data_IF_707114827058
#
_entry.id   IF_707114827058
#
_cell.length_a   1.000
_cell.length_b   1.000
_cell.length_c   1.000
_cell.angle_alpha   90.00
_cell.angle_beta   90.00
_cell.angle_gamma   90.00
#
_symmetry.space_group_name_H-M   'P 1'
#
loop_
_entity.id
_entity.type
_entity.pdbx_description
1 polymer ?
#
# COMPACT_ATOMS: atom_id res chain seq x y z
N UNK A 1 28.73 -0.69 2.06
CA UNK A 1 26.88 -0.72 3.69
C UNK A 1 26.32 0.65 2.73
N UNK A 2 25.12 0.95 1.99
CA UNK A 2 24.26 2.02 1.81
C UNK A 2 24.18 2.58 2.80
N UNK A 3 23.61 3.88 2.46
CA UNK A 3 22.95 4.81 3.67
C UNK A 3 21.94 4.55 4.65
N UNK A 4 21.59 3.25 4.28
CA UNK A 4 20.18 3.22 4.60
C UNK A 4 19.98 1.50 5.18
N UNK A 5 20.73 1.18 5.50
CA UNK A 5 21.69 -0.11 5.95
C UNK A 5 20.45 -1.37 6.02
N UNK A 6 19.94 -1.35 4.48
CA UNK A 6 19.02 -2.34 3.75
C UNK A 6 18.96 -3.71 3.30
N UNK A 7 20.64 -3.46 3.24
CA UNK A 7 20.76 -4.93 2.69
C UNK A 7 21.08 -6.21 3.37
N UNK A 8 20.75 -6.89 2.64
CA UNK A 8 19.87 -8.43 3.36
C UNK A 8 18.76 -8.67 4.09
N UNK A 9 17.95 -7.36 3.96
CA UNK A 9 16.65 -7.55 4.33
C UNK A 9 16.02 -7.84 3.96
N UNK A 10 14.27 -8.95 4.16
CA UNK A 10 13.77 -9.41 3.43
C UNK A 10 12.42 -8.89 3.58
N UNK A 11 11.79 -8.51 2.83
CA UNK A 11 10.40 -7.72 2.72
C UNK A 11 8.91 -8.51 1.99
N UNK A 12 8.08 -8.28 2.45
CA UNK A 12 7.01 -8.67 2.26
C UNK A 12 6.22 -7.60 1.31
N UNK A 13 6.04 -7.12 0.34
CA UNK A 13 4.97 -6.14 -0.53
C UNK A 13 3.39 -6.80 -0.74
N UNK A 14 2.60 -6.65 -0.44
CA UNK A 14 1.27 -6.80 -1.56
C UNK A 14 0.54 -5.70 -2.19
N UNK A 15 0.09 -6.47 -3.23
CA UNK A 15 0.05 -5.86 -4.10
C UNK A 15 1.24 -5.30 -4.92
N UNK A 16 2.52 -6.22 -5.32
CA UNK A 16 3.41 -5.69 -5.63
C UNK A 16 3.45 -6.17 -7.65
N UNK A 17 2.60 -6.44 -7.72
CA UNK A 17 2.62 -6.71 -9.22
C UNK A 17 2.34 -5.72 -9.61
N UNK A 18 1.75 -4.26 -9.57
CA UNK A 18 1.79 -3.19 -10.45
C UNK A 18 2.05 -1.65 -9.51
N UNK A 19 1.62 -0.50 -10.07
CA UNK A 19 1.18 0.53 -9.64
C UNK A 19 2.55 0.80 -8.30
N UNK A 20 1.96 1.49 -7.24
CA UNK A 20 2.77 1.95 -6.25
C UNK A 20 3.75 0.79 -5.75
N UNK A 21 2.86 -0.53 -5.39
CA UNK A 21 3.89 -1.75 -5.05
C UNK A 21 4.85 -2.36 -5.96
N UNK A 22 4.48 -2.10 -6.88
CA UNK A 22 6.04 -2.35 -7.76
C UNK A 22 7.18 -1.68 -7.61
N UNK A 23 6.77 0.07 -7.99
CA UNK A 23 7.55 0.82 -7.74
C UNK A 23 8.07 0.28 -6.22
N UNK A 24 7.83 -0.06 -5.07
CA UNK A 24 7.92 -0.19 -3.69
C UNK A 24 8.96 -1.64 -4.07
N UNK A 25 8.42 -1.95 -4.89
CA UNK A 25 9.67 -3.81 -4.93
C UNK A 25 10.87 -3.33 -5.20
N UNK A 26 10.83 -2.45 -6.61
CA UNK A 26 11.65 -1.99 -7.33
C UNK A 26 13.05 -0.76 -6.44
N UNK A 27 12.41 -0.27 -5.45
CA UNK A 27 12.84 0.54 -4.63
C UNK A 27 14.12 -0.46 -3.71
N UNK A 28 13.48 -1.18 -2.93
CA UNK A 28 14.05 -2.18 -1.88
C UNK A 28 14.67 -2.75 -2.86
N UNK A 29 14.36 -3.53 -4.02
CA UNK A 29 15.96 -4.40 -4.72
C UNK A 29 16.68 -3.62 -4.93
N UNK A 30 16.68 -2.09 -5.01
CA UNK A 30 18.02 -1.51 -5.80
C UNK A 30 18.59 -1.07 -4.50
N UNK A 31 18.33 -0.97 -3.04
CA UNK A 31 19.14 -0.83 -2.15
C UNK A 31 19.12 -2.32 -1.12
N UNK A 32 19.42 -3.59 -2.37
CA UNK A 32 19.35 -4.40 -1.83
C UNK A 32 18.84 -5.78 -0.88
N UNK A 33 17.69 -5.02 -0.90
CA UNK A 33 16.82 -6.20 0.17
C UNK A 33 16.06 -7.38 -0.69
N UNK A 34 15.55 -7.97 -0.19
CA UNK A 34 15.11 -9.50 -0.70
C UNK A 34 13.77 -9.05 -0.83
N UNK A 35 12.89 -9.19 -2.02
CA UNK A 35 11.34 -8.89 -2.19
C UNK A 35 10.82 -10.46 -2.06
N UNK A 36 9.28 -10.58 -1.47
CA UNK A 36 8.57 -11.28 -1.52
C UNK A 36 7.47 -10.40 -2.14
N UNK A 37 7.42 -10.59 -3.81
CA UNK A 37 6.07 -9.72 -4.61
C UNK A 37 5.10 -10.88 -4.23
N UNK A 38 3.83 -9.97 -3.38
CA UNK A 38 2.95 -10.74 -2.76
C UNK A 38 1.56 -9.88 -3.97
N UNK A 39 1.03 -10.87 -4.73
CA UNK A 39 -0.06 -10.35 -5.46
C UNK A 39 -1.14 -11.19 -5.43
N UNK A 40 -2.63 -11.02 -5.94
CA UNK A 40 -3.72 -11.65 -6.43
C UNK A 40 -3.46 -12.29 -7.74
N UNK A 41 -2.61 -11.59 -8.77
CA UNK A 41 -2.55 -11.58 -9.75
C UNK A 41 -1.10 -12.24 -9.70
N UNK A 42 -1.27 -13.60 -9.64
CA UNK A 42 0.30 -14.45 -9.29
C UNK A 42 1.47 -14.33 -10.39
N UNK A 43 0.63 -14.13 -11.81
CA UNK A 43 2.04 -13.81 -13.00
C UNK A 43 2.01 -12.59 -12.63
N UNK A 44 1.56 -11.72 -12.65
CA UNK A 44 2.19 -9.97 -12.80
C UNK A 44 3.08 -9.79 -11.26
N UNK A 45 3.15 -10.95 -10.12
CA UNK A 45 3.99 -11.23 -8.94
C UNK A 45 5.27 -11.48 -9.61
N UNK A 46 4.93 -12.87 -10.49
CA UNK A 46 6.32 -13.54 -10.67
C UNK A 46 6.59 -12.72 -11.84
N UNK A 47 6.04 -11.52 -12.90
CA UNK A 47 6.92 -11.12 -14.10
C UNK A 47 7.63 -9.56 -12.88
N UNK A 48 7.01 -9.33 -11.80
CA UNK A 48 8.13 -8.51 -10.87
C UNK A 48 9.14 -9.05 -10.60
N UNK A 49 9.29 -9.47 -10.30
CA UNK A 49 9.95 -10.29 -8.91
C UNK A 49 11.29 -11.08 -10.12
N UNK A 50 10.68 -11.03 -11.38
CA UNK A 50 11.81 -11.57 -12.42
C UNK A 50 12.54 -10.54 -13.06
N UNK A 51 11.90 -9.67 -13.21
CA UNK A 51 12.14 -8.18 -13.67
C UNK A 51 13.37 -7.58 -12.40
N UNK A 52 12.55 -7.57 -11.20
CA UNK A 52 13.68 -7.29 -9.99
C UNK A 52 15.09 -8.15 -10.01
N UNK A 53 15.28 -9.44 -10.00
CA UNK A 53 16.17 -10.01 -10.68
C UNK A 53 17.09 -9.59 -11.60
N UNK A 54 16.35 -9.14 -13.25
CA UNK A 54 17.32 -9.00 -14.02
C UNK A 54 17.66 -7.70 -13.89
N UNK A 55 17.40 -6.71 -13.14
CA UNK A 55 17.48 -5.48 -12.98
C UNK A 55 18.32 -5.12 -11.90
N UNK A 56 18.37 -5.78 -10.92
CA UNK A 56 19.20 -5.23 -9.72
C UNK A 56 19.84 -6.43 -9.02
N UNK A 57 19.65 -7.49 -9.68
CA UNK A 57 20.23 -8.75 -8.98
C UNK A 57 19.69 -9.11 -7.65
N UNK A 58 20.32 -10.47 -7.24
CA UNK A 58 19.76 -10.60 -5.90
C UNK A 58 18.84 -12.16 -5.80
N UNK A 59 18.15 -12.38 -4.54
CA UNK A 59 16.86 -13.20 -4.45
C UNK A 59 16.12 -12.73 -4.16
N UNK A 60 14.50 -12.55 -5.09
CA UNK A 60 13.04 -12.20 -5.52
C UNK A 60 12.17 -13.28 -5.72
N UNK A 61 11.36 -13.58 -4.81
CA UNK A 61 9.96 -14.49 -5.07
C UNK A 61 8.82 -13.76 -5.25
N UNK A 62 8.07 -14.57 -5.86
CA UNK A 62 6.80 -14.20 -5.90
C UNK A 62 5.61 -15.49 -5.34
N UNK A 63 4.28 -15.25 -4.73
CA UNK A 63 3.30 -15.81 -4.43
C UNK A 63 2.01 -14.95 -4.80
N UNK A 64 1.44 -15.67 -4.96
CA UNK A 64 -0.19 -15.81 -5.68
C UNK A 64 -0.78 -15.43 -3.65
N UNK A 65 -1.50 -14.12 -3.68
CA UNK A 65 -1.55 -14.19 -2.16
C UNK A 65 -2.90 -13.68 -2.28
N UNK A 66 -4.24 -13.55 -1.79
CA UNK A 66 -5.42 -13.22 -1.75
C UNK A 66 -5.34 -12.86 -0.18
N UNK A 67 -4.91 -11.27 -0.04
CA UNK A 67 -5.27 -10.72 1.30
C UNK A 67 -6.56 -11.01 2.17
N UNK A 68 -7.54 -11.03 1.19
CA UNK A 68 -8.88 -11.43 2.08
C UNK A 68 -9.29 -12.34 2.64
N UNK A 69 -8.31 -13.14 2.86
CA UNK A 69 -8.51 -14.91 3.18
C UNK A 69 -6.97 -15.48 4.06
N UNK A 70 -7.43 -15.56 4.97
CA UNK A 70 -5.91 -16.16 6.27
C UNK A 70 -5.19 -17.19 5.99
N UNK A 71 -5.88 -18.93 5.27
CA UNK A 71 -4.81 -19.44 5.14
C UNK A 71 -4.22 -18.62 4.02
N UNK A 72 -4.60 -18.12 3.03
CA UNK A 72 -3.48 -17.07 1.49
C UNK A 72 -2.16 -16.33 2.14
N UNK A 73 -2.59 -15.66 3.19
CA UNK A 73 -1.91 -14.92 4.20
C UNK A 73 -0.69 -15.73 4.47
N UNK A 74 -1.41 -16.85 5.75
CA UNK A 74 -0.62 -17.63 6.39
C UNK A 74 0.65 -18.04 5.68
N UNK A 75 0.29 -18.77 4.26
CA UNK A 75 0.95 -19.50 3.27
C UNK A 75 1.96 -18.81 2.70
N UNK A 76 1.46 -16.95 2.55
CA UNK A 76 2.38 -16.18 2.12
C UNK A 76 3.31 -15.91 3.33
N UNK A 77 3.16 -15.65 4.00
CA UNK A 77 4.64 -15.73 4.98
C UNK A 77 5.42 -16.69 5.39
N UNK A 78 4.84 -18.04 5.48
CA UNK A 78 5.67 -19.41 5.26
C UNK A 78 6.29 -19.56 4.06
N UNK A 79 5.94 -19.37 2.79
CA UNK A 79 6.98 -19.21 2.19
C UNK A 79 8.36 -18.36 1.84
N UNK A 80 7.85 -16.86 2.39
CA UNK A 80 8.94 -16.42 2.44
C UNK A 80 9.74 -16.66 3.61
N UNK A 81 8.99 -17.40 4.72
CA UNK A 81 10.44 -17.78 5.96
C UNK A 81 11.08 -19.12 5.19
N UNK A 82 10.52 -19.80 4.19
CA UNK A 82 11.10 -21.21 3.63
C UNK A 82 12.38 -20.82 2.63
N UNK A 83 11.94 -19.35 1.83
CA UNK A 83 12.30 -19.06 0.68
C UNK A 83 14.20 -18.37 1.70
N UNK A 84 13.99 -17.32 2.78
CA UNK A 84 14.49 -16.62 2.77
C UNK A 84 14.75 -16.44 4.86
N UNK A 85 14.30 -17.69 5.71
CA UNK A 85 14.46 -17.72 6.59
C UNK A 85 14.05 -16.27 7.82
N UNK A 86 13.92 -15.58 7.36
CA UNK A 86 13.71 -14.13 8.30
C UNK A 86 12.25 -13.57 7.28
N UNK A 87 11.85 -12.96 7.87
CA UNK A 87 10.89 -11.46 7.84
C UNK A 87 11.20 -9.91 8.43
N UNK A 88 12.12 -8.84 7.61
CA UNK A 88 11.88 -7.83 8.97
C UNK A 88 11.14 -6.78 7.77
N UNK A 89 10.40 -6.68 7.10
CA UNK A 89 9.87 -5.52 6.61
C UNK A 89 8.23 -6.01 5.84
N UNK A 90 7.16 -5.35 6.30
CA UNK A 90 6.06 -6.00 5.46
C UNK A 90 5.62 -4.24 5.40
N UNK A 91 5.15 -4.35 3.89
CA UNK A 91 4.58 -3.49 3.42
C UNK A 91 2.71 -3.96 2.85
N UNK A 92 2.07 -3.73 3.67
CA UNK A 92 0.37 -3.44 3.60
C UNK A 92 -0.26 -2.21 2.13
N UNK A 93 0.39 -2.92 1.01
CA UNK A 93 -0.16 -1.83 -0.16
C UNK A 93 -1.24 -2.50 -0.57
N UNK A 94 -1.35 -3.39 -0.91
CA UNK A 94 -2.75 -4.44 -1.57
C UNK A 94 -4.02 -3.45 -1.18
N UNK A 95 -4.51 -2.69 -1.80
CA UNK A 95 -6.08 -2.10 -2.12
C UNK A 95 -6.64 -1.96 -3.46
N UNK A 96 -8.10 -1.49 -3.22
CA UNK A 96 -8.88 -1.20 -4.38
C UNK A 96 -9.64 -0.24 -4.29
N UNK A 97 -10.17 0.87 -5.12
CA UNK A 97 -11.01 1.72 -4.78
C UNK A 97 -12.32 1.61 -6.48
N UNK A 98 -13.25 1.70 -5.30
CA UNK A 98 -14.48 1.61 -6.61
C UNK A 98 -15.30 3.02 -5.99
N UNK A 99 -15.78 3.70 -7.18
CA UNK A 99 -16.42 5.05 -6.87
C UNK A 99 -17.63 4.51 -6.69
N UNK A 100 -18.34 5.35 -5.82
CA UNK A 100 -19.75 5.05 -5.61
C UNK A 100 -20.40 6.09 -4.94
N UNK A 101 -21.78 6.52 -5.05
CA UNK A 101 -22.34 7.69 -4.45
C UNK A 101 -22.86 6.67 -3.16
N UNK A 102 -23.15 7.22 -2.25
CA UNK A 102 -23.53 6.88 -0.91
C UNK A 102 -25.37 6.67 -1.62
N UNK A 103 -26.09 8.06 -1.79
CA UNK A 103 -27.11 7.69 -2.77
C UNK A 103 -27.25 8.20 -4.10
N UNK A 104 -27.66 7.67 -4.90
CA UNK A 104 -27.76 8.33 -6.38
C UNK A 104 -29.13 8.11 -6.90
N UNK A 105 -29.73 9.46 -6.89
CA UNK A 105 -31.10 9.50 -7.44
C UNK A 105 -30.99 9.03 -9.10
N UNK A 106 -30.45 8.59 -9.82
CA UNK A 106 -30.06 8.25 -11.46
C UNK A 106 -30.72 6.86 -10.98
N UNK A 107 -29.58 5.57 -10.47
CA UNK A 107 -29.62 4.51 -9.95
C UNK A 107 -28.37 3.55 -10.44
N UNK A 108 -27.29 4.73 -10.98
CA UNK A 108 -26.73 4.30 -11.66
C UNK A 108 -25.18 3.73 -11.04
N UNK A 109 -24.91 4.54 -9.90
CA UNK A 109 -23.21 4.50 -9.45
C UNK A 109 -23.58 4.44 -7.71
N UNK A 110 -24.72 3.65 -7.53
CA UNK A 110 -25.33 3.61 -6.04
C UNK A 110 -24.23 2.71 -5.30
N UNK A 111 -23.28 2.69 -3.70
CA UNK A 111 -22.79 2.17 -3.33
C UNK A 111 -23.37 0.74 -2.51
N UNK A 112 -23.13 -0.34 -2.83
CA UNK A 112 -24.66 -1.33 -2.36
C UNK A 112 -23.34 -2.25 -1.33
N UNK A 113 -23.84 -3.04 -0.67
CA UNK A 113 -22.94 -3.97 0.69
C UNK A 113 -22.16 -4.53 0.07
N UNK A 114 -22.31 -4.99 -1.12
CA UNK A 114 -21.31 -6.14 -1.90
C UNK A 114 -20.02 -5.37 -2.19
N UNK A 115 -20.49 -3.80 -2.53
CA UNK A 115 -19.08 -2.94 -3.07
C UNK A 115 -18.73 -2.33 -1.58
N UNK A 116 -19.04 -2.15 -0.47
CA UNK A 116 -18.60 -2.11 0.69
C UNK A 116 -17.61 -3.13 1.28
N UNK A 117 -18.52 -4.24 1.17
CA UNK A 117 -18.02 -5.01 1.53
C UNK A 117 -16.20 -5.83 1.10
N UNK A 118 -16.30 -5.70 -0.41
CA UNK A 118 -15.05 -6.14 -1.31
C UNK A 118 -14.19 -5.31 -0.50
N UNK A 119 -14.65 -4.07 -0.57
CA UNK A 119 -13.64 -2.98 -0.01
C UNK A 119 -13.35 -2.75 0.96
N UNK A 120 -13.74 -3.08 2.05
CA UNK A 120 -13.69 -3.02 3.46
C UNK A 120 -12.87 -4.73 3.67
N UNK A 121 -13.18 -5.61 2.97
CA UNK A 121 -12.25 -6.76 2.84
C UNK A 121 -11.02 -6.77 2.59
N UNK A 122 -10.50 -6.17 1.35
CA UNK A 122 -9.09 -6.04 0.65
C UNK A 122 -8.35 -4.65 1.75
N UNK A 123 -9.20 -3.64 1.89
CA UNK A 123 -8.38 -2.16 2.30
C UNK A 123 -8.22 -2.08 3.87
N UNK A 124 -9.67 -2.49 4.72
CA UNK A 124 -9.07 -3.27 5.76
C UNK A 124 -8.51 -4.37 6.80
N UNK A 125 -9.52 -5.52 6.57
CA UNK A 125 -9.29 -7.04 6.89
C UNK A 125 -8.38 -7.59 6.55
N UNK A 126 -7.81 -7.40 5.39
CA UNK A 126 -6.56 -7.63 4.57
C UNK A 126 -5.03 -7.27 5.16
N UNK A 127 -4.86 -6.04 5.42
CA UNK A 127 -4.05 -5.34 6.10
C UNK A 127 -4.21 -5.45 7.71
N UNK A 128 -5.32 -6.26 8.26
CA UNK A 128 -5.25 -6.80 9.83
C UNK A 128 -4.46 -8.14 9.45
N UNK A 129 -5.01 -9.03 8.55
CA UNK A 129 -4.37 -10.41 8.13
C UNK A 129 -3.41 -10.48 8.07
N UNK A 130 -2.23 -9.27 7.27
CA UNK A 130 -0.98 -9.71 6.74
C UNK A 130 -0.49 -9.05 7.87
N UNK A 131 -0.55 -7.87 8.84
CA UNK A 131 0.31 -7.34 9.36
C UNK A 131 -0.06 -8.41 10.92
N UNK A 132 -0.98 -8.92 11.05
CA UNK A 132 -1.19 -9.98 11.86
C UNK A 132 0.18 -11.30 12.21
N UNK A 133 0.02 -11.76 10.98
CA UNK A 133 0.81 -13.02 9.97
C UNK A 133 2.33 -12.35 10.04
N UNK A 134 2.47 -11.12 9.83
CA UNK A 134 3.98 -10.58 9.68
C UNK A 134 4.76 -10.54 11.11
N UNK A 135 3.74 -9.62 12.14
CA UNK A 135 4.00 -9.39 13.41
C UNK A 135 4.10 -10.80 14.38
N UNK A 136 3.78 -11.54 14.51
CA UNK A 136 3.78 -12.87 14.64
C UNK A 136 5.64 -13.39 14.71
N UNK A 137 5.91 -13.40 13.28
CA UNK A 137 6.86 -13.80 12.71
C UNK A 137 8.45 -12.87 13.17
N UNK A 138 8.05 -11.42 13.27
CA UNK A 138 8.61 -10.26 13.66
C UNK A 138 9.71 -10.76 15.01
N UNK A 139 8.25 -10.30 16.03
CA UNK A 139 8.35 -10.42 17.25
C UNK A 139 9.10 -11.97 17.92
N UNK A 140 8.93 -13.42 17.02
CA UNK A 140 10.15 -14.28 17.47
C UNK A 140 11.45 -13.95 16.77
N UNK A 141 11.72 -13.41 15.85
CA UNK A 141 13.06 -12.94 15.47
C UNK A 141 13.52 -11.67 16.31
N UNK A 142 12.68 -10.79 17.15
CA UNK A 142 13.10 -9.68 18.24
C UNK A 142 13.11 -8.13 17.40
N UNK A 143 12.43 -8.49 16.49
CA UNK A 143 11.84 -6.89 15.44
C UNK A 143 11.47 -7.01 14.31
N UNK A 144 11.27 -5.57 13.52
CA UNK A 144 10.55 -5.37 12.23
C UNK A 144 10.04 -4.13 12.08
N UNK A 145 9.22 -4.09 11.16
CA UNK A 145 8.98 -2.98 10.37
C UNK A 145 7.24 -3.40 9.72
N UNK A 146 6.41 -2.63 10.26
CA UNK A 146 5.29 -2.61 9.46
C UNK A 146 4.94 -1.46 9.13
N UNK A 147 4.82 -1.59 7.33
CA UNK A 147 4.46 -0.19 7.00
C UNK A 147 3.21 -0.13 6.09
N UNK A 148 1.85 0.92 6.88
CA UNK A 148 1.04 0.38 6.16
C UNK A 148 0.38 1.93 4.73
N UNK A 149 -0.34 1.14 3.86
CA UNK A 149 -0.59 2.28 3.27
C UNK A 149 -1.90 3.03 3.54
N UNK A 150 -1.79 3.96 3.76
CA UNK A 150 -3.01 5.23 3.97
C UNK A 150 -3.44 6.25 2.84
N UNK A 151 -4.22 6.73 2.78
CA UNK A 151 -4.46 7.61 1.72
C UNK A 151 -4.78 9.29 2.41
N UNK A 152 -4.40 10.27 1.50
CA UNK A 152 -5.25 11.59 1.73
C UNK A 152 -6.12 11.44 1.84
N UNK A 153 -7.38 10.95 1.44
CA UNK A 153 -8.63 10.38 1.53
C UNK A 153 -9.20 9.99 3.11
N UNK A 154 -8.12 9.17 3.24
CA UNK A 154 -8.71 8.85 4.43
C UNK A 154 -8.80 9.87 5.83
N UNK A 155 -8.34 11.33 5.72
CA UNK A 155 -8.35 11.97 6.37
C UNK A 155 -9.36 13.23 6.02
N UNK A 156 -9.30 13.68 4.53
CA UNK A 156 -10.32 14.54 3.87
C UNK A 156 -11.52 14.16 3.60
N UNK A 157 -11.86 12.63 3.58
CA UNK A 157 -12.97 12.24 2.56
C UNK A 157 -12.65 12.55 0.97
N UNK A 158 -13.35 11.88 0.46
CA UNK A 158 -13.50 12.25 -1.14
C UNK A 158 -14.80 11.67 -1.81
N UNK A 159 -15.60 12.85 -2.74
CA UNK A 159 -16.84 12.52 -3.18
C UNK A 159 -16.30 11.46 -3.84
N UNK A 160 -18.04 10.75 -4.00
CA UNK A 160 -18.03 9.20 -4.59
C UNK A 160 -16.89 8.45 -4.24
N UNK A 161 -16.17 8.18 -3.17
CA UNK A 161 -15.07 7.10 -2.30
C UNK A 161 -15.31 7.20 -1.02
N UNK A 162 -16.43 7.43 -0.65
CA UNK A 162 -16.71 7.17 0.71
C UNK A 162 -15.89 6.08 1.34
N UNK A 163 -16.32 4.51 1.20
CA UNK A 163 -15.72 3.54 1.60
C UNK A 163 -14.85 3.47 1.35
N UNK A 164 -13.95 3.84 0.44
CA UNK A 164 -12.43 3.78 0.12
C UNK A 164 -11.94 4.60 1.45
N UNK A 165 -12.14 5.94 1.32
CA UNK A 165 -11.88 6.93 2.67
C UNK A 165 -12.27 6.29 4.07
N UNK A 166 -13.08 5.63 4.11
CA UNK A 166 -13.57 5.37 5.47
C UNK A 166 -12.37 4.05 6.07
N UNK A 167 -11.91 2.94 5.03
CA UNK A 167 -11.46 2.10 5.05
C UNK A 167 -9.26 2.72 5.31
N UNK A 168 -9.61 3.57 4.71
CA UNK A 168 -7.70 4.30 4.63
C UNK A 168 -7.75 5.13 5.94
N UNK A 169 -9.20 5.52 6.74
CA UNK A 169 -8.50 6.23 8.28
C UNK A 169 -8.87 5.38 8.99
N UNK A 170 -9.56 4.06 8.94
CA UNK A 170 -9.59 2.59 9.69
C UNK A 170 -7.97 2.65 9.83
N UNK A 171 -7.42 2.31 8.74
CA UNK A 171 -5.52 2.17 8.79
C UNK A 171 -4.86 3.72 9.54
N UNK A 172 -4.98 4.53 9.47
CA UNK A 172 -4.43 5.82 10.59
C UNK A 172 -4.98 4.98 11.75
N UNK A 173 -6.32 4.64 12.14
CA UNK A 173 -5.91 4.25 13.73
C UNK A 173 -5.59 2.89 14.02
N UNK A 174 -5.51 2.16 12.99
CA UNK A 174 -5.09 0.67 13.06
C UNK A 174 -3.67 1.21 13.57
N UNK A 175 -2.48 1.88 12.62
CA UNK A 175 -1.35 2.04 12.96
C UNK A 175 -0.77 2.34 14.16
N UNK A 176 -1.89 3.70 14.87
CA UNK A 176 -1.81 3.99 15.93
C UNK A 176 -1.80 2.71 16.86
N UNK A 177 -2.54 2.22 17.29
CA UNK A 177 -3.07 0.94 17.76
C UNK A 177 -1.70 0.00 18.01
N UNK A 178 -1.85 -0.54 16.59
CA UNK A 178 -0.78 -1.57 16.74
C UNK A 178 0.86 -1.10 16.84
N UNK A 179 1.15 0.17 16.83
CA UNK A 179 1.86 0.79 17.23
C UNK A 179 2.70 1.00 18.69
N UNK A 180 1.55 1.27 19.58
CA UNK A 180 1.40 0.64 20.89
C UNK A 180 1.48 -0.22 21.66
N UNK A 181 0.77 -1.78 20.89
CA UNK A 181 1.06 -2.93 20.87
C UNK A 181 1.77 -3.49 20.81
N UNK A 182 2.60 -3.28 19.86
CA UNK A 182 3.50 -4.21 19.03
C UNK A 182 5.48 -3.42 19.58
N UNK A 183 5.11 -2.38 19.89
CA UNK A 183 6.58 -1.38 20.10
C UNK A 183 7.32 -2.16 21.43
N UNK A 184 6.86 -2.98 22.13
CA UNK A 184 7.43 -3.65 23.11
C UNK A 184 8.49 -4.04 22.77
N UNK A 185 7.93 -5.48 21.46
CA UNK A 185 8.54 -5.97 20.79
C UNK A 185 9.60 -5.52 19.57
N UNK A 186 9.87 -4.17 20.09
CA UNK A 186 10.72 -3.89 19.01
C UNK A 186 10.34 -4.11 17.06
N UNK A 187 8.60 -4.03 17.24
CA UNK A 187 8.24 -3.92 15.93
C UNK A 187 7.71 -2.70 15.15
N UNK A 188 8.15 -1.94 14.64
CA UNK A 188 7.59 -0.33 14.40
C UNK A 188 6.66 -0.62 13.25
N UNK A 189 5.78 0.22 13.90
CA UNK A 189 4.37 0.47 12.82
C UNK A 189 4.12 2.16 12.55
N UNK A 190 4.32 1.62 10.95
CA UNK A 190 4.28 3.41 10.27
C UNK A 190 3.11 3.62 9.14
N UNK A 191 2.80 4.47 9.23
CA UNK A 191 2.28 4.40 7.58
C UNK A 191 2.35 5.29 6.60
N UNK A 192 1.92 5.41 5.74
CA UNK A 192 1.95 6.41 4.37
C UNK A 192 0.72 7.21 3.84
N UNK A 193 0.66 7.93 3.61
CA UNK A 193 -0.70 8.47 2.65
C UNK A 193 -0.20 9.35 1.43
N UNK A 194 -0.14 8.55 0.61
CA UNK A 194 -0.11 9.15 -1.09
C UNK A 194 -1.15 10.04 -0.88
N UNK A 195 -0.73 11.25 -1.97
CA UNK A 195 -1.87 12.01 -2.52
C UNK A 195 -1.80 11.55 -3.96
N UNK A 196 -2.27 12.93 -5.08
CA UNK A 196 -2.48 12.47 -6.21
C UNK A 196 -0.43 12.36 -6.89
N UNK A 197 -0.76 10.61 -7.20
CA UNK A 197 0.16 10.05 -8.03
C UNK A 197 0.07 10.50 -9.76
N UNK A 198 1.19 9.85 -10.34
CA UNK A 198 1.06 9.49 -11.69
C UNK A 198 -0.21 8.35 -11.81
N UNK A 199 -0.13 7.77 -13.27
CA UNK A 199 -1.53 6.57 -13.36
C UNK A 199 -0.86 5.39 -12.83
N UNK A 200 -1.92 4.84 -12.10
CA UNK A 200 -1.65 3.34 -12.06
C UNK A 200 -2.98 2.36 -12.43
N UNK A 201 -2.32 1.22 -12.73
CA UNK A 201 -3.63 0.33 -12.87
C UNK A 201 -4.61 0.41 -12.09
N UNK A 202 -4.59 0.81 -10.95
CA UNK A 202 -5.84 1.21 -10.40
C UNK A 202 -6.82 2.40 -11.07
N UNK A 203 -6.12 3.33 -12.04
CA UNK A 203 -6.96 4.40 -12.85
C UNK A 203 -7.49 3.60 -13.82
N UNK A 204 -8.49 2.87 -13.61
CA UNK A 204 -8.90 2.06 -14.96
C UNK A 204 -9.98 3.12 -15.90
N UNK A 205 -10.10 3.10 -17.19
CA UNK A 205 -11.43 3.84 -17.78
C UNK A 205 -12.66 3.68 -16.66
N UNK A 206 -13.00 2.16 -16.49
CA UNK A 206 -13.92 1.82 -15.63
C UNK A 206 -13.77 3.00 -14.24
N UNK A 207 -12.94 3.38 -13.72
CA UNK A 207 -12.92 3.64 -12.42
C UNK A 207 -12.87 5.35 -12.79
N UNK A 208 -12.01 5.74 -14.02
CA UNK A 208 -12.23 7.35 -14.11
C UNK A 208 -13.72 7.59 -14.17
N UNK A 209 -14.36 6.37 -15.60
CA UNK A 209 -15.79 6.91 -15.64
C UNK A 209 -17.04 7.12 -14.78
N UNK A 210 -16.37 6.10 -13.39
CA UNK A 210 -17.41 5.91 -12.21
C UNK A 210 -17.13 7.43 -11.50
N UNK A 211 -15.70 7.56 -11.58
CA UNK A 211 -15.44 8.69 -10.40
C UNK A 211 -15.71 10.31 -11.26
N UNK A 212 -15.63 10.11 -12.48
CA UNK A 212 -16.33 11.33 -13.26
C UNK A 212 -17.93 11.66 -12.57
N UNK A 213 -18.43 10.31 -13.03
CA UNK A 213 -20.01 10.61 -12.87
C UNK A 213 -20.62 10.98 -11.27
N UNK A 214 -19.68 10.25 -10.36
CA UNK A 214 -20.09 10.66 -8.89
C UNK A 214 -19.56 12.30 -9.02
N UNK A 215 -19.17 12.70 -9.59
CA UNK A 215 -18.83 14.11 -9.60
C UNK A 215 -19.22 15.04 -10.45
N UNK A 216 -20.13 14.67 -10.93
CA UNK A 216 -20.91 15.73 -12.24
C UNK A 216 -20.01 15.81 -13.41
N UNK A 217 -19.12 15.45 -14.05
CA UNK A 217 -18.16 16.15 -14.50
C UNK A 217 -17.60 14.86 -15.49
N UNK A 218 -17.13 15.19 -16.95
CA UNK A 218 -16.60 14.39 -17.76
C UNK A 218 -15.38 14.02 -17.11
N UNK A 219 -15.30 12.68 -17.79
CA UNK A 219 -13.60 12.27 -17.88
C UNK A 219 -12.46 13.05 -18.51
N UNK A 220 -12.41 13.95 -19.34
CA UNK A 220 -11.97 15.00 -19.72
C UNK A 220 -11.23 15.97 -18.81
N UNK A 221 -12.46 16.36 -18.14
CA UNK A 221 -12.51 17.16 -16.89
C UNK A 221 -11.80 16.76 -15.91
N UNK A 222 -12.37 15.55 -15.86
CA UNK A 222 -11.57 14.70 -14.17
C UNK A 222 -10.02 14.60 -14.54
N UNK A 223 -9.77 14.37 -15.49
CA UNK A 223 -7.71 14.43 -16.07
C UNK A 223 -7.70 15.70 -15.76
N UNK A 224 -8.24 16.69 -16.39
CA UNK A 224 -7.74 18.25 -16.77
C UNK A 224 -7.39 18.62 -15.14
N UNK A 225 -8.19 18.39 -14.03
CA UNK A 225 -8.20 18.42 -12.79
C UNK A 225 -6.92 17.91 -12.14
N UNK A 226 -6.64 16.48 -12.88
CA UNK A 226 -5.22 15.59 -11.86
C UNK A 226 -3.97 16.33 -12.37
N UNK A 227 -4.06 17.16 -13.75
CA UNK A 227 -3.23 17.92 -14.06
C UNK A 227 -3.12 19.61 -13.27
N UNK A 228 -4.01 20.13 -13.37
CA UNK A 228 -4.18 21.75 -12.87
C UNK A 228 -4.41 21.35 -11.05
N UNK A 229 -3.46 21.41 -10.85
CA UNK A 229 -2.92 21.00 -9.25
C UNK A 229 -3.64 22.17 -8.50
N UNK A 230 -4.55 21.60 -7.78
CA UNK A 230 -4.88 21.62 -5.85
C UNK A 230 -3.89 21.64 -5.17
N UNK A 231 -2.54 20.77 -5.90
CA UNK A 231 -1.09 20.52 -5.55
C UNK A 231 -0.35 21.53 -5.63
N UNK A 232 0.01 22.08 -4.04
CA UNK A 232 0.88 22.92 -4.26
C UNK A 232 2.24 22.74 -4.98
N UNK A 233 2.86 21.86 -5.07
CA UNK A 233 4.14 21.66 -6.21
C UNK A 233 3.54 21.79 -7.29
N UNK A 234 2.11 21.95 -7.71
CA UNK A 234 2.17 21.54 -9.42
C UNK A 234 2.42 20.53 -10.11
N UNK A 235 2.20 19.23 -9.84
CA UNK A 235 2.49 17.99 -10.77
C UNK A 235 1.97 17.14 -9.23
N UNK A 236 1.64 15.77 -10.32
CA UNK A 236 1.67 14.44 -9.67
C UNK A 236 2.64 14.06 -9.01
N UNK A 237 2.92 13.48 -8.34
CA UNK A 237 4.16 12.94 -7.78
C UNK A 237 4.31 11.64 -8.28
N UNK A 238 5.73 10.87 -8.27
CA UNK A 238 6.14 9.96 -8.62
C UNK A 238 5.52 8.81 -8.23
N UNK A 239 5.74 7.37 -8.53
CA UNK A 239 5.62 6.57 -7.73
C UNK A 239 6.59 6.03 -6.92
N UNK A 240 8.00 6.69 -7.70
CA UNK A 240 9.45 6.01 -6.80
C UNK A 240 9.30 7.20 -5.82
N UNK A 241 8.88 8.31 -5.60
CA UNK A 241 8.88 9.01 -4.38
C UNK A 241 8.16 8.47 -2.90
N UNK A 242 7.39 7.81 -3.35
CA UNK A 242 6.52 7.21 -2.09
C UNK A 242 7.01 5.88 -2.07
N UNK A 243 8.09 5.17 -2.80
CA UNK A 243 9.36 3.74 -2.98
C UNK A 243 10.01 4.46 -1.83
N UNK A 244 10.62 6.08 -2.46
CA UNK A 244 12.04 6.23 -1.36
C UNK A 244 11.56 6.75 0.13
N UNK A 245 10.21 7.13 0.42
CA UNK A 245 9.55 7.33 1.34
C UNK A 245 9.73 5.77 2.55
N UNK A 246 8.80 4.74 1.61
CA UNK A 246 8.82 3.63 2.41
C UNK A 246 10.29 2.76 2.48
N UNK A 247 10.89 2.55 1.27
CA UNK A 247 13.04 2.49 1.75
C UNK A 247 13.37 3.01 3.15
N UNK A 248 13.21 4.80 3.50
CA UNK A 248 13.52 5.45 4.41
C UNK A 248 12.69 5.12 5.88
N UNK A 249 11.33 4.77 5.72
CA UNK A 249 10.85 4.32 6.68
C UNK A 249 10.90 2.71 7.18
N UNK A 250 11.54 1.61 6.22
CA UNK A 250 11.90 0.61 6.71
C UNK A 250 13.35 0.36 6.79
N UNK A 251 13.63 1.67 7.35
CA UNK A 251 15.11 1.63 7.76
C UNK A 251 15.29 2.13 9.01
N UNK A 252 16.66 1.76 9.41
CA UNK A 252 16.89 1.93 11.14
C UNK A 252 17.40 3.80 11.08
N UNK A 253 17.59 4.12 9.55
CA UNK A 253 17.64 5.56 9.78
C UNK A 253 16.34 6.66 10.57
N UNK A 254 15.03 5.49 10.34
CA UNK A 254 13.67 6.20 11.17
C UNK A 254 13.05 5.08 11.89
N UNK A 255 13.84 5.15 13.34
CA UNK A 255 14.34 4.23 14.15
C UNK A 255 13.18 4.74 15.24
N UNK A 256 12.78 5.85 15.45
CA UNK A 256 12.12 6.85 16.52
C UNK A 256 10.88 7.50 15.70
N UNK A 257 10.91 7.21 14.34
CA UNK A 257 9.31 7.09 14.06
C UNK A 257 8.54 5.97 13.89
N UNK A 258 7.37 6.27 15.03
CA UNK A 258 6.66 5.25 15.07
C UNK A 258 4.77 5.39 15.42
N UNK A 259 4.09 4.91 14.80
CA UNK A 259 2.67 5.28 15.44
C UNK A 259 2.26 6.73 14.83
N UNK A 260 3.09 7.12 13.26
CA UNK A 260 2.40 8.45 12.67
C UNK A 260 2.38 7.58 11.16
N UNK A 261 1.95 8.69 10.33
CA UNK A 261 1.25 8.22 8.79
C UNK A 261 1.58 9.47 8.55
N UNK A 262 2.71 9.62 7.55
CA UNK A 262 3.64 10.38 6.64
C UNK A 262 2.69 10.54 5.58
N UNK A 263 2.19 12.22 5.04
CA UNK A 263 1.84 12.63 4.47
C UNK A 263 2.16 12.39 2.77
N UNK A 264 2.63 12.46 1.70
CA UNK A 264 3.08 12.19 0.21
C UNK A 264 2.08 12.52 -0.86
N UNK A 265 1.90 13.92 -0.69
CA UNK A 265 0.88 14.45 -0.86
C UNK A 265 1.65 16.04 -1.60
N UNK A 266 2.62 16.44 -1.88
CA UNK A 266 3.03 17.37 -2.86
C UNK A 266 2.28 18.59 -2.28
N UNK A 267 1.78 18.62 -0.63
CA UNK A 267 1.45 19.94 -0.06
C UNK A 267 -0.36 20.04 -0.32
N UNK A 268 -0.91 18.99 -1.11
CA UNK A 268 -2.24 18.80 -1.02
C UNK A 268 -3.34 18.70 -0.14
N UNK A 269 -2.62 17.48 1.03
CA UNK A 269 -3.43 16.98 2.25
C UNK A 269 -2.98 17.83 3.28
N UNK A 270 -3.60 18.50 4.65
CA UNK A 270 -3.26 19.07 5.76
C UNK A 270 -3.07 18.51 6.81
N UNK A 271 -3.45 17.32 6.35
CA UNK A 271 -2.98 16.20 7.72
C UNK A 271 -1.99 15.91 8.32
#
# INVERSE_FOLDING_TARGET
>A
MGWLNLEQKVAIVTGGASGIGRAICEGFAEVGVRVAVADVNGEGARQTADELRDKFGGEHIATTTDVTNKASVDAMAQAVLDAFGRLDILVNNAGINIPRLLVDPAGNEELTEKIWDRVASVNQKGVFLCAQAAARVMIKAGGGVIINMASECGMEGSEGQSVYAGTKAAVYALTRSWAKELGKYKVRVVGIAPGILEATALRSDEYERALAYTRGITVKELRERYKKATIPLRRSGRLSEVADVVCFLASDRSSYIHGTVINVSGGKSRA
#
